data_IF_200639469265
#
_entry.id   IF_200639469265
#
_cell.length_a   1.000
_cell.length_b   1.000
_cell.length_c   1.000
_cell.angle_alpha   90.00
_cell.angle_beta   90.00
_cell.angle_gamma   90.00
#
_symmetry.space_group_name_H-M   'P 1'
#
loop_
_entity.id
_entity.type
_entity.pdbx_description
1 polymer ?
#
# COMPACT_ATOMS: atom_id res chain seq x y z
N UNK A 1 -17.12 -48.21 -23.49
CA UNK A 1 -18.25 -47.37 -23.34
C UNK A 1 -17.93 -46.02 -23.21
N UNK A 2 -17.75 -45.05 -24.27
CA UNK A 2 -17.54 -43.88 -23.85
C UNK A 2 -18.80 -42.92 -23.35
N UNK A 3 -18.30 -42.12 -21.93
CA UNK A 3 -19.39 -41.63 -21.57
C UNK A 3 -19.50 -40.23 -22.36
N UNK A 4 -20.87 -39.93 -22.45
CA UNK A 4 -21.09 -38.54 -23.02
C UNK A 4 -22.09 -37.87 -22.69
N UNK A 5 -21.59 -36.15 -21.93
CA UNK A 5 -21.64 -35.23 -21.57
C UNK A 5 -20.51 -33.93 -20.87
N UNK A 6 -21.33 -32.97 -20.13
CA UNK A 6 -20.80 -31.73 -20.30
C UNK A 6 -19.66 -32.12 -18.94
N UNK A 7 -20.30 -33.30 -18.02
CA UNK A 7 -19.03 -33.91 -16.90
C UNK A 7 -17.61 -34.40 -17.74
N UNK A 8 -17.80 -34.30 -19.20
CA UNK A 8 -16.20 -35.17 -19.55
C UNK A 8 -15.30 -33.55 -20.41
N UNK A 9 -16.36 -32.68 -20.73
CA UNK A 9 -15.48 -31.36 -20.88
C UNK A 9 -14.71 -30.64 -19.52
N UNK A 10 -15.68 -30.55 -18.54
CA UNK A 10 -14.97 -29.63 -17.38
C UNK A 10 -13.62 -29.88 -17.08
N UNK A 11 -13.04 -31.34 -17.10
CA UNK A 11 -11.84 -31.77 -16.43
C UNK A 11 -10.92 -31.12 -17.83
N UNK A 12 -11.05 -30.97 -18.71
CA UNK A 12 -10.39 -30.97 -19.83
C UNK A 12 -10.03 -29.22 -19.93
N UNK A 13 -11.06 -28.54 -19.65
CA UNK A 13 -11.01 -27.02 -19.45
C UNK A 13 -10.29 -27.06 -17.88
N UNK A 14 -9.83 -27.44 -17.00
CA UNK A 14 -9.20 -27.29 -15.64
C UNK A 14 -7.88 -27.57 -15.63
N UNK A 15 -7.62 -29.03 -16.55
CA UNK A 15 -6.35 -29.04 -16.91
C UNK A 15 -5.50 -27.93 -17.93
N UNK A 16 -6.53 -27.43 -18.82
CA UNK A 16 -6.10 -26.11 -20.04
C UNK A 16 -5.55 -24.78 -18.78
N UNK A 17 -6.18 -24.92 -17.88
CA UNK A 17 -6.36 -23.44 -16.98
C UNK A 17 -4.99 -23.59 -16.23
N UNK A 18 -5.06 -25.01 -15.53
CA UNK A 18 -3.67 -25.04 -15.19
C UNK A 18 -2.51 -25.13 -15.85
N UNK A 19 -2.18 -25.16 -17.40
CA UNK A 19 -1.30 -24.89 -17.87
C UNK A 19 -1.00 -23.68 -18.34
N UNK A 20 -2.56 -22.45 -18.94
CA UNK A 20 -2.34 -21.73 -18.51
C UNK A 20 -1.78 -20.93 -17.63
N UNK A 21 -1.97 -20.67 -16.44
CA UNK A 21 -1.51 -20.33 -14.94
C UNK A 21 -0.25 -20.97 -14.84
N UNK A 22 0.70 -22.13 -15.60
CA UNK A 22 1.92 -22.99 -15.40
C UNK A 22 2.55 -21.69 -16.19
N UNK A 23 2.02 -21.47 -17.39
CA UNK A 23 2.84 -20.53 -18.33
C UNK A 23 2.71 -19.29 -18.21
N UNK A 24 1.74 -18.55 -17.77
CA UNK A 24 1.79 -17.15 -16.98
C UNK A 24 2.77 -16.99 -16.11
N UNK A 25 2.78 -17.89 -14.54
CA UNK A 25 4.23 -17.79 -14.02
C UNK A 25 5.39 -18.00 -14.90
N UNK A 26 5.26 -18.51 -15.69
CA UNK A 26 7.10 -18.81 -16.22
C UNK A 26 7.07 -17.22 -16.82
N UNK A 27 6.39 -16.86 -17.75
CA UNK A 27 6.47 -15.67 -18.83
C UNK A 27 6.17 -14.06 -17.87
N UNK A 28 5.13 -14.45 -17.00
CA UNK A 28 4.48 -13.05 -16.29
C UNK A 28 5.02 -12.64 -15.18
N UNK A 29 5.87 -13.79 -14.64
CA UNK A 29 6.20 -13.79 -13.23
C UNK A 29 5.34 -13.79 -12.01
N UNK A 30 3.94 -14.32 -12.47
CA UNK A 30 2.21 -14.39 -11.63
C UNK A 30 1.94 -15.00 -12.68
N UNK A 31 0.62 -15.32 -11.45
CA UNK A 31 -0.61 -16.21 -12.14
C UNK A 31 -1.67 -15.18 -13.22
N UNK A 32 -2.27 -15.68 -13.54
CA UNK A 32 -3.70 -14.66 -14.50
C UNK A 32 -4.74 -14.68 -13.18
N UNK A 33 -4.82 -13.28 -13.00
CA UNK A 33 -6.30 -13.09 -12.33
C UNK A 33 -7.64 -13.84 -12.59
N UNK A 34 -8.94 -14.05 -12.05
CA UNK A 34 -9.91 -14.83 -12.58
C UNK A 34 -10.59 -14.14 -13.81
N UNK A 35 -10.50 -12.38 -14.09
CA UNK A 35 -10.80 -11.80 -15.09
C UNK A 35 -10.09 -11.96 -16.29
N UNK A 36 -8.67 -11.15 -16.11
CA UNK A 36 -7.64 -11.95 -17.08
C UNK A 36 -7.97 -13.62 -17.57
N UNK A 37 -7.64 -14.25 -17.52
CA UNK A 37 -8.15 -15.81 -17.37
C UNK A 37 -10.01 -15.62 -18.38
N UNK A 38 -10.73 -15.14 -18.09
CA UNK A 38 -11.80 -15.17 -18.67
C UNK A 38 -11.52 -14.44 -19.82
N UNK A 39 -10.92 -13.51 -20.04
CA UNK A 39 -10.95 -12.53 -21.49
C UNK A 39 -9.90 -12.79 -22.05
N UNK A 40 -8.81 -13.88 -22.12
CA UNK A 40 -8.11 -14.78 -22.68
C UNK A 40 -8.95 -15.96 -23.11
N UNK A 41 -9.05 -16.41 -22.30
CA UNK A 41 -10.30 -18.00 -22.77
C UNK A 41 -11.80 -17.45 -23.81
N UNK A 42 -12.12 -16.29 -23.79
CA UNK A 42 -13.55 -15.27 -24.70
C UNK A 42 -12.61 -15.36 -25.59
N UNK A 43 -11.39 -14.51 -26.11
CA UNK A 43 -10.98 -13.89 -27.17
C UNK A 43 -10.00 -14.90 -27.67
N UNK A 44 -9.32 -15.65 -27.28
CA UNK A 44 -8.44 -16.87 -27.81
C UNK A 44 -9.15 -17.65 -28.34
N UNK A 45 -10.18 -17.99 -27.96
CA UNK A 45 -11.46 -19.35 -28.50
C UNK A 45 -11.99 -19.37 -29.80
N UNK A 46 -11.56 -19.86 -30.53
CA UNK A 46 -11.64 -20.74 -31.80
C UNK A 46 -13.37 -20.41 -32.24
N UNK A 47 -13.92 -20.03 -33.00
CA UNK A 47 -15.17 -19.94 -33.59
C UNK A 47 -15.81 -20.96 -33.88
N UNK A 48 -16.98 -21.46 -33.59
CA UNK A 48 -17.41 -22.75 -34.04
C UNK A 48 -18.99 -22.20 -34.55
N UNK A 49 -19.95 -22.94 -35.11
CA UNK A 49 -20.89 -22.93 -35.60
C UNK A 49 -21.62 -23.77 -35.12
N UNK A 50 -22.62 -24.31 -34.27
CA UNK A 50 -23.10 -25.25 -34.02
C UNK A 50 -24.11 -25.81 -34.85
N UNK A 51 -23.97 -26.37 -36.13
CA UNK A 51 -24.60 -27.25 -36.97
C UNK A 51 -24.19 -26.76 -38.36
N UNK A 52 -22.91 -26.36 -38.81
CA UNK A 52 -22.08 -26.37 -39.96
C UNK A 52 -21.63 -27.19 -40.75
N UNK A 53 -21.23 -28.12 -39.77
CA UNK A 53 -20.59 -29.73 -39.65
C UNK A 53 -20.49 -30.92 -39.04
N UNK A 54 -20.96 -30.55 -37.95
CA UNK A 54 -21.47 -31.76 -37.04
C UNK A 54 -22.81 -32.78 -37.34
N UNK A 55 -22.18 -33.57 -37.78
CA UNK A 55 -22.80 -34.81 -38.22
C UNK A 55 -23.51 -35.74 -36.86
N UNK A 56 -24.15 -35.53 -35.74
CA UNK A 56 -24.39 -35.97 -34.61
C UNK A 56 -25.85 -36.04 -34.87
N UNK A 57 -26.71 -36.55 -33.26
CA UNK A 57 -28.35 -36.17 -33.34
C UNK A 57 -28.63 -35.79 -32.48
N UNK A 58 -27.84 -34.30 -32.25
CA UNK A 58 -28.29 -32.98 -31.59
C UNK A 58 -29.13 -31.89 -31.84
N UNK A 59 -29.96 -31.53 -31.69
CA UNK A 59 -30.90 -30.42 -32.41
C UNK A 59 -29.64 -28.98 -31.91
N UNK A 60 -29.28 -28.89 -33.14
CA UNK A 60 -28.43 -27.45 -33.63
C UNK A 60 -28.91 -26.17 -33.45
N UNK A 61 -28.41 -25.38 -32.78
CA UNK A 61 -28.97 -23.72 -32.16
C UNK A 61 -28.47 -22.95 -33.61
N UNK A 62 -27.89 -23.59 -34.45
CA UNK A 62 -27.19 -22.34 -35.45
C UNK A 62 -26.06 -21.01 -34.71
N UNK A 63 -26.09 -21.40 -33.64
CA UNK A 63 -25.58 -19.98 -32.59
C UNK A 63 -23.96 -20.49 -32.72
N UNK A 64 -23.06 -19.32 -32.71
CA UNK A 64 -21.91 -19.29 -33.08
C UNK A 64 -21.34 -19.23 -31.39
N UNK A 65 -20.13 -20.17 -31.60
CA UNK A 65 -19.72 -20.43 -29.83
C UNK A 65 -18.29 -20.28 -29.93
N UNK A 66 -17.62 -20.29 -28.65
CA UNK A 66 -15.81 -20.27 -28.66
C UNK A 66 -15.88 -21.09 -28.00
N UNK A 67 -14.98 -22.22 -28.65
CA UNK A 67 -14.44 -23.81 -28.24
C UNK A 67 -12.89 -23.04 -27.48
N UNK A 68 -12.29 -23.73 -26.47
CA UNK A 68 -11.20 -23.66 -25.80
C UNK A 68 -9.96 -23.97 -27.21
N UNK A 69 -9.18 -23.26 -27.39
CA UNK A 69 -8.26 -23.38 -28.19
C UNK A 69 -6.79 -22.87 -27.37
N UNK A 70 -5.97 -24.47 -26.88
CA UNK A 70 -5.48 -23.92 -25.73
C UNK A 70 -4.05 -23.37 -26.38
N UNK A 71 -3.78 -23.56 -27.83
CA UNK A 71 -2.19 -22.85 -28.42
C UNK A 71 -2.61 -21.31 -28.10
N UNK A 72 -3.57 -20.90 -29.19
CA UNK A 72 -4.07 -19.21 -29.10
C UNK A 72 -4.18 -18.79 -27.71
N UNK A 73 -4.55 -19.45 -26.70
CA UNK A 73 -4.78 -19.22 -25.27
C UNK A 73 -3.03 -18.91 -24.54
N UNK A 74 -2.18 -20.04 -25.10
CA UNK A 74 -0.36 -19.99 -24.79
C UNK A 74 -0.17 -18.74 -25.90
N UNK A 75 -0.37 -18.46 -26.72
CA UNK A 75 0.05 -17.38 -27.83
C UNK A 75 -0.13 -15.65 -27.42
N UNK A 76 -1.74 -15.77 -26.73
CA UNK A 76 -1.89 -14.46 -26.39
C UNK A 76 -1.60 -14.50 -25.12
N UNK A 77 -0.92 -15.09 -24.09
CA UNK A 77 -0.40 -15.18 -22.45
C UNK A 77 0.99 -14.82 -23.00
N UNK A 78 1.61 -15.40 -24.20
CA UNK A 78 2.51 -14.71 -24.48
C UNK A 78 2.98 -13.41 -25.11
N UNK A 79 1.88 -12.92 -25.86
CA UNK A 79 1.70 -11.45 -26.21
C UNK A 79 1.98 -10.94 -25.68
N UNK A 80 0.85 -10.85 -24.00
CA UNK A 80 1.09 -10.29 -23.26
C UNK A 80 2.11 -10.20 -22.01
N UNK A 81 3.16 -11.06 -22.11
CA UNK A 81 4.60 -11.06 -22.11
C UNK A 81 5.21 -10.22 -23.07
N UNK A 82 5.13 -10.02 -24.08
CA UNK A 82 5.85 -9.40 -25.45
C UNK A 82 5.61 -8.00 -25.03
N UNK A 83 4.06 -7.71 -24.91
CA UNK A 83 4.16 -6.28 -24.37
C UNK A 83 4.51 -5.36 -23.16
N UNK A 84 4.77 -6.63 -22.51
CA UNK A 84 5.59 -6.14 -21.25
C UNK A 84 7.21 -6.09 -21.95
N UNK A 85 7.88 -6.17 -22.46
CA UNK A 85 8.94 -6.29 -23.17
C UNK A 85 9.08 -5.63 -24.52
N UNK A 86 8.19 -5.03 -24.93
CA UNK A 86 8.29 -4.21 -26.26
C UNK A 86 8.37 -2.56 -25.53
N UNK A 87 7.84 -1.99 -23.87
CA UNK A 87 8.86 -1.41 -23.47
C UNK A 87 10.10 -1.44 -22.97
N UNK A 88 10.90 -2.31 -23.48
CA UNK A 88 12.40 -2.40 -23.25
C UNK A 88 13.10 -2.65 -24.64
N UNK A 89 12.94 -0.93 -25.41
CA UNK A 89 13.83 -1.12 -26.62
C UNK A 89 15.35 -0.51 -25.42
N UNK A 90 16.53 -0.31 -25.79
CA UNK A 90 17.13 -0.37 -25.27
C UNK A 90 18.25 1.26 -25.07
N UNK A 91 16.83 2.02 -25.42
CA UNK A 91 17.43 3.24 -24.55
C UNK A 91 16.20 3.51 -23.98
N UNK A 92 16.13 3.16 -22.95
CA UNK A 92 15.60 3.60 -21.23
C UNK A 92 15.97 3.00 -20.15
N UNK A 93 17.33 3.42 -19.86
CA UNK A 93 17.98 3.60 -18.14
C UNK A 93 17.58 4.42 -17.63
N UNK A 94 16.83 4.54 -16.94
CA UNK A 94 15.51 5.25 -16.17
C UNK A 94 14.43 5.41 -16.07
N UNK A 95 13.78 4.33 -16.01
CA UNK A 95 12.10 4.07 -15.74
C UNK A 95 12.40 3.12 -14.11
N UNK A 96 12.74 3.90 -13.18
CA UNK A 96 12.59 2.65 -11.47
C UNK A 96 11.26 2.31 -12.08
N UNK A 97 11.63 0.73 -12.56
CA UNK A 97 10.20 0.28 -12.47
C UNK A 97 9.52 -0.12 -11.36
N UNK A 98 8.47 0.34 -11.21
CA UNK A 98 7.31 0.89 -10.16
C UNK A 98 7.05 -1.08 -9.51
N UNK A 99 7.94 -0.88 -7.98
CA UNK A 99 7.78 -2.41 -7.20
C UNK A 99 6.60 -2.79 -7.20
N UNK A 100 6.22 -4.02 -7.32
CA UNK A 100 4.70 -4.69 -7.03
C UNK A 100 5.09 -4.36 -5.16
N UNK A 101 4.57 -3.80 -4.56
CA UNK A 101 4.92 -3.05 -3.15
C UNK A 101 3.46 -4.03 -2.09
N UNK A 102 2.33 -4.60 -3.06
CA UNK A 102 1.34 -4.95 -2.21
C UNK A 102 0.27 -5.41 -3.17
N UNK A 103 -1.07 -5.53 -2.40
CA UNK A 103 -2.52 -5.86 -3.12
C UNK A 103 -3.75 -5.47 -2.10
N UNK A 104 -4.96 -5.46 -2.69
CA UNK A 104 -5.71 -5.48 -2.07
C UNK A 104 -6.68 -6.11 -2.80
N UNK A 105 -7.72 -6.77 -1.74
CA UNK A 105 -9.33 -7.11 -1.97
C UNK A 105 -10.24 -6.67 -1.11
N UNK A 106 -11.72 -8.02 -1.20
CA UNK A 106 -12.52 -7.88 -0.23
C UNK A 106 -12.50 -9.24 0.45
N UNK A 107 -12.97 -9.02 1.62
CA UNK A 107 -13.08 -10.60 2.67
C UNK A 107 -14.54 -10.67 2.97
N UNK A 108 -14.96 -11.87 2.98
CA UNK A 108 -16.35 -12.48 3.60
C UNK A 108 -15.69 -13.27 4.66
N UNK A 109 -15.92 -13.26 6.55
CA UNK A 109 -15.70 -13.95 7.17
C UNK A 109 -16.14 -13.77 8.40
N UNK A 110 -15.86 -14.37 9.99
CA UNK A 110 -16.97 -14.79 10.53
C UNK A 110 -16.21 -15.23 11.46
N UNK A 111 -16.65 -16.13 13.18
CA UNK A 111 -15.73 -15.97 13.88
C UNK A 111 -14.95 -17.08 13.77
N UNK A 112 -15.46 -17.53 12.63
CA UNK A 112 -14.18 -19.10 12.22
C UNK A 112 -12.83 -18.39 11.77
N UNK A 113 -11.72 -18.60 11.89
CA UNK A 113 -10.28 -18.74 11.36
C UNK A 113 -10.28 -18.91 9.57
N UNK A 114 -9.78 -18.34 9.33
CA UNK A 114 -9.75 -17.99 7.42
C UNK A 114 -8.36 -18.03 7.50
N UNK A 115 -8.26 -18.96 6.15
CA UNK A 115 -6.92 -18.00 5.60
C UNK A 115 -7.09 -17.41 4.61
N UNK A 116 -6.22 -15.99 4.23
CA UNK A 116 -6.19 -15.08 3.26
C UNK A 116 -4.69 -15.52 2.20
N UNK A 117 -5.16 -16.01 0.80
CA UNK A 117 -3.74 -16.70 0.85
C UNK A 117 -3.83 -15.01 -0.30
N UNK A 118 -2.58 -14.99 -0.69
CA UNK A 118 -2.08 -13.29 -1.54
C UNK A 118 -1.59 -13.62 -2.60
N UNK A 119 -1.97 -13.51 -4.13
CA UNK A 119 -1.50 -13.12 -5.44
C UNK A 119 -0.06 -13.33 -5.34
N UNK A 120 0.87 -12.84 -4.49
CA UNK A 120 2.24 -13.09 -4.79
C UNK A 120 2.70 -13.27 -3.54
N UNK A 121 4.43 -13.20 -3.16
CA UNK A 121 5.00 -13.20 -2.21
C UNK A 121 5.19 -11.96 -1.69
N UNK A 122 4.76 -11.79 -0.35
CA UNK A 122 5.78 -10.26 -0.23
C UNK A 122 6.79 -10.56 0.65
N UNK A 123 8.01 -9.49 0.80
CA UNK A 123 9.11 -10.14 2.20
C UNK A 123 8.21 -9.79 3.49
N UNK A 124 8.30 -8.22 3.62
CA UNK A 124 7.77 -7.79 5.12
C UNK A 124 6.58 -6.93 4.99
N UNK A 125 5.44 -8.17 4.73
CA UNK A 125 3.81 -7.98 4.67
C UNK A 125 3.29 -7.28 6.10
N UNK A 126 2.76 -6.11 6.16
CA UNK A 126 1.90 -5.49 6.78
C UNK A 126 0.40 -5.39 6.15
N UNK A 127 -0.40 -6.16 7.18
CA UNK A 127 -1.96 -6.07 6.68
C UNK A 127 -3.26 -4.79 7.42
N UNK A 128 -3.86 -4.10 6.41
CA UNK A 128 -4.87 -3.60 7.20
C UNK A 128 -6.46 -3.92 6.89
N UNK A 129 -7.27 -4.34 7.81
CA UNK A 129 -8.27 -4.70 7.68
C UNK A 129 -9.77 -4.05 8.08
N UNK A 130 -9.36 -2.88 9.11
CA UNK A 130 -10.84 -2.18 9.09
C UNK A 130 -11.42 -1.32 7.98
N UNK A 131 -12.90 -1.16 8.22
CA UNK A 131 -13.65 -1.20 8.97
C UNK A 131 -14.51 -2.60 8.73
N UNK A 132 -15.02 -3.45 9.58
CA UNK A 132 -16.45 -4.47 9.26
C UNK A 132 -17.78 -3.60 8.80
N UNK A 133 -18.50 -4.24 7.48
CA UNK A 133 -19.83 -3.88 7.77
C UNK A 133 -20.54 -4.43 8.41
N UNK A 134 -21.58 -3.82 9.00
CA UNK A 134 -22.88 -4.29 9.75
C UNK A 134 -24.22 -5.36 9.28
N UNK A 135 -23.47 -5.95 9.09
CA UNK A 135 -24.28 -7.71 8.86
C UNK A 135 -25.28 -8.33 10.29
N UNK A 136 -24.21 -7.74 11.10
CA UNK A 136 -24.87 -7.96 12.41
C UNK A 136 -24.63 -7.09 13.24
N UNK A 137 -25.61 -7.17 14.41
CA UNK A 137 -25.80 -5.54 14.89
C UNK A 137 -24.30 -6.11 16.07
N UNK A 138 -23.88 -7.13 17.00
CA UNK A 138 -23.20 -7.24 17.57
C UNK A 138 -21.77 -6.59 17.65
N UNK A 139 -20.94 -5.82 18.15
CA UNK A 139 -20.06 -5.21 18.25
C UNK A 139 -18.48 -6.52 18.16
N UNK A 140 -18.40 -5.73 17.40
CA UNK A 140 -16.92 -7.11 16.73
C UNK A 140 -15.92 -6.19 15.36
N UNK A 141 -14.38 -6.85 16.09
CA UNK A 141 -13.51 -6.44 15.33
C UNK A 141 -12.59 -7.31 14.36
N UNK A 142 -12.29 -7.11 13.19
CA UNK A 142 -11.20 -7.92 12.25
C UNK A 142 -9.89 -8.15 13.28
N UNK A 143 -9.46 -9.41 13.95
CA UNK A 143 -8.53 -10.24 13.99
C UNK A 143 -7.73 -10.93 13.06
N UNK A 144 -6.27 -10.50 13.01
CA UNK A 144 -5.42 -11.06 12.06
C UNK A 144 -4.01 -11.62 12.90
N UNK A 145 -3.92 -12.64 12.34
CA UNK A 145 -2.78 -13.79 12.60
C UNK A 145 -1.89 -14.96 11.56
N UNK A 146 -1.35 -15.50 11.92
CA UNK A 146 -0.28 -15.95 10.97
C UNK A 146 -0.03 -15.71 9.69
N UNK A 147 0.68 -14.41 10.00
CA UNK A 147 1.08 -13.57 9.11
C UNK A 147 2.23 -13.54 8.36
N UNK A 148 2.42 -14.34 7.40
CA UNK A 148 3.25 -15.34 6.38
C UNK A 148 3.57 -14.33 4.86
N UNK A 149 4.46 -14.44 4.17
CA UNK A 149 4.82 -13.96 2.86
C UNK A 149 3.82 -14.12 1.70
N UNK A 150 3.27 -15.31 1.53
CA UNK A 150 2.11 -15.62 0.76
C UNK A 150 0.57 -15.29 1.15
N UNK A 151 0.24 -14.96 2.71
CA UNK A 151 -0.87 -15.23 3.09
C UNK A 151 -0.68 -14.97 4.65
N UNK A 152 -1.88 -14.74 5.08
CA UNK A 152 -2.57 -14.25 6.47
C UNK A 152 -3.86 -15.11 6.94
N UNK A 153 -4.32 -15.33 8.43
CA UNK A 153 -5.08 -15.92 9.05
C UNK A 153 -6.01 -14.60 9.47
N UNK A 154 -7.49 -14.70 9.53
CA UNK A 154 -8.09 -13.69 9.80
C UNK A 154 -9.53 -14.44 10.66
N UNK A 155 -10.53 -13.75 11.26
CA UNK A 155 -11.40 -14.04 12.25
C UNK A 155 -11.92 -12.56 12.68
N UNK A 156 -12.98 -12.81 12.59
CA UNK A 156 -14.42 -11.88 12.90
C UNK A 156 -14.23 -12.44 15.21
N UNK A 157 -14.23 -11.09 15.36
CA UNK A 157 -13.76 -11.32 17.32
C UNK A 157 -14.73 -10.29 17.76
N UNK A 158 -15.84 -11.23 18.82
CA UNK A 158 -16.26 -10.43 19.66
C UNK A 158 -16.01 -9.91 20.76
N UNK A 159 -16.34 -8.78 21.73
CA UNK A 159 -16.14 -8.22 22.68
C UNK A 159 -16.16 -9.93 24.08
N UNK A 160 -15.39 -9.99 25.50
CA UNK A 160 -15.88 -11.15 25.97
C UNK A 160 -17.08 -11.41 26.72
N UNK A 161 -18.14 -10.43 26.73
CA UNK A 161 -19.33 -10.32 27.30
C UNK A 161 -19.97 -11.17 26.29
N UNK A 162 -19.68 -11.24 25.19
CA UNK A 162 -21.01 -11.53 23.84
C UNK A 162 -20.68 -13.90 23.93
N UNK A 163 -21.02 -14.08 23.01
CA UNK A 163 -20.97 -15.69 22.48
C UNK A 163 -19.61 -16.01 21.99
N UNK A 164 -19.25 -15.31 21.10
CA UNK A 164 -17.79 -15.53 20.37
C UNK A 164 -18.68 -16.15 19.30
N UNK A 165 -19.70 -15.82 18.91
CA UNK A 165 -19.93 -16.01 17.52
C UNK A 165 -20.21 -15.04 16.87
N UNK A 166 -19.77 -14.79 15.98
CA UNK A 166 -20.09 -13.41 14.83
C UNK A 166 -20.51 -13.92 13.41
N UNK A 167 -21.79 -13.88 12.95
CA UNK A 167 -22.16 -13.80 11.43
C UNK A 167 -21.06 -13.37 10.90
N UNK A 168 -21.67 -13.77 9.18
CA UNK A 168 -20.57 -13.06 8.29
C UNK A 168 -20.50 -11.47 8.36
N UNK A 169 -19.62 -10.89 8.37
CA UNK A 169 -19.05 -10.15 7.57
C UNK A 169 -18.14 -9.57 6.76
N UNK A 170 -18.40 -8.71 5.76
CA UNK A 170 -17.64 -7.99 4.93
C UNK A 170 -16.42 -7.01 5.35
N UNK A 171 -15.33 -7.04 4.95
CA UNK A 171 -14.57 -5.83 5.29
C UNK A 171 -13.24 -5.89 3.96
N UNK A 172 -12.48 -4.60 3.36
CA UNK A 172 -11.75 -4.96 2.69
C UNK A 172 -10.04 -5.33 3.34
N UNK A 173 -9.20 -5.65 2.47
CA UNK A 173 -7.60 -5.79 3.24
C UNK A 173 -6.90 -4.89 2.37
N UNK A 174 -5.91 -4.78 2.49
CA UNK A 174 -4.81 -3.98 2.04
C UNK A 174 -3.29 -4.90 2.85
N UNK A 175 -2.90 -5.35 1.75
CA UNK A 175 -0.79 -6.06 2.33
C UNK A 175 -0.55 -5.24 1.39
N UNK A 176 0.85 -4.29 2.10
CA UNK A 176 1.72 -4.09 1.83
C UNK A 176 3.11 -4.09 2.09
N UNK A 177 3.98 -3.98 1.38
CA UNK A 177 5.58 -4.52 2.05
C UNK A 177 5.66 -3.07 2.89
N UNK A 178 6.73 -3.60 3.99
CA UNK A 178 7.54 -2.45 5.01
C UNK A 178 8.12 -1.19 3.80
N UNK A 179 8.27 -0.06 4.33
CA UNK A 179 8.86 0.56 3.45
C UNK A 179 8.70 1.97 3.59
N UNK A 180 9.59 2.88 3.10
CA UNK A 180 9.16 4.14 2.43
C UNK A 180 9.00 4.07 0.82
N UNK A 181 7.64 4.95 0.32
CA UNK A 181 7.32 4.45 -1.12
C UNK A 181 6.82 5.86 -1.64
N UNK A 182 6.80 6.05 -2.79
CA UNK A 182 6.15 6.96 -4.06
C UNK A 182 5.23 6.47 -5.11
N UNK A 183 3.98 7.13 -5.39
CA UNK A 183 3.04 6.53 -6.03
C UNK A 183 3.68 7.66 -7.39
N UNK A 184 2.79 6.76 -8.34
CA UNK A 184 3.04 7.58 -9.86
C UNK A 184 2.72 9.09 -9.65
N UNK A 185 2.00 9.74 -8.80
CA UNK A 185 1.30 11.03 -9.06
C UNK A 185 2.53 11.80 -7.60
N UNK A 186 3.23 11.29 -7.27
CA UNK A 186 4.29 11.86 -6.61
C UNK A 186 3.96 11.79 -4.90
N UNK A 187 2.60 10.97 -4.63
CA UNK A 187 1.99 10.74 -3.40
C UNK A 187 2.99 10.33 -2.58
N UNK A 188 3.51 10.04 -1.54
CA UNK A 188 4.31 9.58 -0.13
C UNK A 188 3.42 8.35 0.44
N UNK A 189 4.12 7.06 0.67
CA UNK A 189 3.32 6.23 1.47
C UNK A 189 4.22 5.98 2.33
N UNK A 190 4.61 5.31 3.63
CA UNK A 190 5.65 4.80 4.57
C UNK A 190 4.55 4.00 5.10
N UNK A 191 5.05 2.87 5.44
CA UNK A 191 4.86 1.66 6.00
C UNK A 191 5.77 0.78 6.85
N UNK A 192 5.22 0.45 8.00
CA UNK A 192 5.67 -0.07 9.48
C UNK A 192 5.45 -0.89 10.16
N UNK A 193 6.34 -1.51 11.14
CA UNK A 193 6.00 -1.79 12.46
C UNK A 193 6.06 -1.53 13.70
N UNK A 194 5.45 -1.43 14.47
CA UNK A 194 6.37 -1.21 15.84
C UNK A 194 5.98 -2.17 16.94
N UNK A 195 6.44 -2.76 17.73
CA UNK A 195 6.50 -4.01 19.08
C UNK A 195 6.32 -3.21 20.20
N UNK A 196 4.68 -3.23 20.58
CA UNK A 196 4.71 -2.49 21.83
C UNK A 196 3.33 -2.90 22.72
N UNK A 197 3.21 -2.64 24.04
CA UNK A 197 2.19 -3.23 24.72
C UNK A 197 1.16 -2.07 25.31
N UNK A 198 1.34 -1.06 24.86
CA UNK A 198 1.05 0.24 24.79
C UNK A 198 -0.68 0.44 24.78
N UNK A 199 -0.96 1.03 26.18
CA UNK A 199 -2.79 0.43 26.64
C UNK A 199 -2.59 2.85 26.31
N UNK A 200 -4.31 2.75 25.95
CA UNK A 200 -4.44 3.84 26.31
C UNK A 200 -4.98 4.56 27.47
N UNK A 201 -5.21 3.81 28.96
CA UNK A 201 -5.31 4.29 29.69
C UNK A 201 -3.72 4.61 30.77
N UNK A 202 -2.79 4.17 30.10
CA UNK A 202 -1.09 4.12 30.25
C UNK A 202 -0.41 5.00 29.39
N UNK A 203 -0.16 4.95 28.37
CA UNK A 203 0.80 5.21 27.67
C UNK A 203 0.80 5.35 26.19
N UNK A 204 1.08 5.98 25.87
CA UNK A 204 0.95 6.24 23.54
C UNK A 204 2.50 6.13 23.21
N UNK A 205 2.36 4.82 22.42
CA UNK A 205 3.56 4.40 21.60
C UNK A 205 3.99 5.64 20.37
N UNK A 206 5.29 6.03 20.21
CA UNK A 206 5.42 7.34 19.64
C UNK A 206 6.02 6.40 17.82
N UNK A 207 5.40 7.01 16.99
CA UNK A 207 6.22 6.41 15.47
C UNK A 207 6.32 7.70 14.73
N UNK A 208 7.60 7.92 14.49
CA UNK A 208 8.45 8.66 14.12
C UNK A 208 8.55 8.09 12.04
N UNK A 209 8.45 9.08 11.31
CA UNK A 209 8.63 8.93 9.89
C UNK A 209 9.46 8.58 9.68
N UNK A 210 10.27 8.46 8.53
CA UNK A 210 11.65 8.21 8.27
C UNK A 210 11.94 9.38 7.60
N UNK A 211 10.84 10.04 7.00
CA UNK A 211 11.12 11.48 6.48
C UNK A 211 9.59 12.33 6.59
N UNK A 212 9.97 12.99 7.14
CA UNK A 212 8.63 14.35 7.08
C UNK A 212 8.24 14.48 5.84
N UNK A 213 6.75 14.33 5.48
CA UNK A 213 5.72 14.91 5.11
C UNK A 213 5.75 15.84 5.03
N UNK A 214 4.94 16.42 3.59
CA UNK A 214 5.14 17.89 3.52
C UNK A 214 3.92 18.55 4.06
N UNK A 215 2.86 17.35 4.58
CA UNK A 215 1.66 17.94 5.27
C UNK A 215 1.31 16.58 6.22
N UNK A 216 0.77 16.99 7.34
CA UNK A 216 0.22 15.40 8.26
C UNK A 216 -0.68 14.81 7.29
N UNK A 217 0.21 13.37 7.20
CA UNK A 217 -0.40 12.49 6.32
C UNK A 217 -1.75 11.79 6.68
N UNK A 218 -2.45 10.90 6.26
CA UNK A 218 -3.75 10.37 6.63
C UNK A 218 -2.83 8.72 7.14
N UNK A 219 -2.86 8.64 8.24
CA UNK A 219 -2.43 7.38 9.60
C UNK A 219 -3.30 6.10 9.60
N UNK A 220 -2.94 5.13 9.04
CA UNK A 220 -3.68 3.94 9.99
C UNK A 220 -2.91 2.82 10.93
N UNK A 221 -3.66 2.40 11.96
CA UNK A 221 -3.20 1.31 12.26
C UNK A 221 -3.82 -0.26 12.23
N UNK A 222 -3.17 -1.41 12.53
CA UNK A 222 -3.80 -2.87 12.75
C UNK A 222 -2.84 -3.79 13.94
N UNK A 223 -3.72 -4.07 14.87
CA UNK A 223 -2.81 -5.73 15.39
C UNK A 223 -2.52 -6.64 14.45
N UNK A 224 -1.00 -7.05 14.15
CA UNK A 224 -0.67 -7.72 13.50
C UNK A 224 -0.58 -9.42 13.74
N UNK A 225 -0.51 -9.60 15.12
CA UNK A 225 0.08 -10.73 15.87
C UNK A 225 -1.59 -10.80 17.01
N UNK A 226 -1.54 -12.28 17.46
CA UNK A 226 -2.43 -12.52 18.40
C UNK A 226 -1.79 -13.29 19.66
N UNK A 227 -0.67 -12.42 20.04
CA UNK A 227 -0.08 -13.12 21.40
C UNK A 227 -0.54 -13.37 22.43
N UNK A 228 -1.49 -12.56 22.64
CA UNK A 228 -2.73 -12.53 23.40
C UNK A 228 -3.66 -12.49 22.90
N UNK A 229 -5.18 -13.40 23.49
CA UNK A 229 -6.53 -13.42 23.06
C UNK A 229 -7.44 -12.28 23.27
N UNK A 230 -6.39 -11.30 23.26
CA UNK A 230 -7.72 -10.40 24.13
C UNK A 230 -8.21 -9.41 23.25
N UNK A 231 -9.70 -9.14 23.40
CA UNK A 231 -10.63 -8.42 22.36
C UNK A 231 -9.38 -7.13 22.34
N UNK A 232 -9.01 -6.50 21.38
CA UNK A 232 -8.19 -5.34 21.25
C UNK A 232 -8.21 -4.51 19.96
N UNK A 233 -8.58 -3.06 19.95
CA UNK A 233 -8.44 -1.96 19.05
C UNK A 233 -7.35 -1.84 19.22
N UNK A 234 -6.72 -0.59 17.84
CA UNK A 234 -5.53 0.32 17.96
C UNK A 234 -6.50 1.88 17.69
N UNK A 235 -5.68 2.76 18.48
CA UNK A 235 -5.90 3.94 18.73
C UNK A 235 -4.92 4.99 18.39
N UNK A 236 -5.14 6.23 17.48
CA UNK A 236 -3.96 6.60 17.38
C UNK A 236 -4.80 8.14 17.71
N UNK A 237 -3.74 9.14 17.67
CA UNK A 237 -3.85 10.78 18.10
C UNK A 237 -2.38 11.58 17.54
N UNK A 238 -2.73 12.70 17.33
CA UNK A 238 -1.54 13.80 17.52
C UNK A 238 -0.36 13.16 15.78
N UNK A 239 -1.31 13.20 15.11
CA UNK A 239 -0.73 13.05 13.62
C UNK A 239 -0.24 15.01 13.34
N UNK A 240 1.06 14.44 12.79
CA UNK A 240 2.03 15.58 12.53
C UNK A 240 2.87 14.92 10.97
N UNK A 241 3.21 15.92 10.41
CA UNK A 241 3.91 15.71 9.59
C UNK A 241 5.43 15.02 9.63
N UNK A 242 5.73 14.66 10.62
CA UNK A 242 6.99 13.62 11.46
C UNK A 242 6.70 12.50 11.73
N UNK A 243 5.56 12.16 12.42
CA UNK A 243 5.08 11.28 13.07
C UNK A 243 3.43 11.18 13.75
N UNK A 244 2.95 10.27 14.37
CA UNK A 244 1.92 10.41 15.40
C UNK A 244 1.95 9.10 16.30
N UNK A 245 0.59 9.42 17.32
CA UNK A 245 0.79 8.20 17.76
C UNK A 245 -0.36 7.19 18.18
N UNK A 246 0.22 5.99 18.27
CA UNK A 246 -0.71 5.14 18.12
C UNK A 246 -0.77 3.92 19.89
N UNK A 247 -2.19 3.46 20.08
CA UNK A 247 -2.09 2.42 21.39
C UNK A 247 -3.15 1.54 21.13
N UNK A 248 -3.16 0.14 21.89
CA UNK A 248 -4.58 -0.52 21.97
C UNK A 248 -5.48 0.03 23.18
N UNK A 249 -6.19 -0.57 22.59
CA UNK A 249 -7.60 -0.71 23.79
C UNK A 249 -8.54 -1.74 24.18
N UNK A 250 -8.31 -2.06 24.80
CA UNK A 250 -9.34 -3.63 25.53
C UNK A 250 -10.87 -3.02 25.67
N UNK A 251 -11.75 -4.10 25.73
CA UNK A 251 -13.26 -3.59 26.23
C UNK A 251 -12.85 -3.02 27.43
N UNK A 252 -14.17 -2.30 28.08
CA UNK A 252 -14.25 -0.88 28.72
C UNK A 252 -14.05 -1.60 30.01
N UNK A 253 -14.45 -2.80 30.14
CA UNK A 253 -14.86 -3.53 31.59
C UNK A 253 -13.07 -4.14 31.79
N UNK A 254 -12.67 -4.12 30.74
CA UNK A 254 -10.83 -4.39 30.67
C UNK A 254 -10.16 -3.34 30.87
N UNK A 255 -10.63 -2.02 30.58
CA UNK A 255 -9.05 -0.91 30.07
C UNK A 255 -8.24 -1.15 31.17
N UNK A 256 -8.31 -1.43 32.06
CA UNK A 256 -7.11 -1.32 33.15
C UNK A 256 -6.12 -2.58 32.88
N UNK A 257 -6.54 -3.45 32.45
CA UNK A 257 -5.73 -4.46 32.61
C UNK A 257 -4.70 -4.09 32.02
N UNK A 258 -3.25 -5.51 31.80
CA UNK A 258 -2.48 -5.26 31.23
C UNK A 258 -2.52 -5.94 29.54
N UNK A 259 -1.91 -5.57 28.73
CA UNK A 259 -2.23 -6.47 27.17
C UNK A 259 -1.04 -6.95 27.11
N UNK A 260 -0.61 -8.29 26.62
CA UNK A 260 0.99 -9.14 25.73
C UNK A 260 1.38 -7.61 25.02
N UNK A 261 2.84 -7.39 24.66
CA UNK A 261 3.24 -7.17 23.77
C UNK A 261 2.94 -7.72 22.52
N UNK A 262 2.53 -6.90 21.39
CA UNK A 262 2.25 -7.10 20.15
C UNK A 262 2.48 -5.91 19.15
N UNK A 263 3.35 -6.96 17.65
CA UNK A 263 3.06 -6.16 16.26
C UNK A 263 2.52 -5.32 16.26
N UNK A 264 2.50 -4.32 16.11
CA UNK A 264 1.25 -3.43 15.33
C UNK A 264 1.90 -2.99 14.01
N UNK A 265 0.84 -3.25 12.84
CA UNK A 265 1.01 -2.33 11.82
C UNK A 265 0.71 -1.07 11.41
N UNK A 266 1.77 0.05 11.14
CA UNK A 266 0.80 1.00 10.71
C UNK A 266 1.59 2.11 9.21
N UNK A 267 0.59 2.59 8.31
CA UNK A 267 0.46 3.14 7.28
C UNK A 267 0.48 4.66 7.52
N UNK A 268 1.04 5.35 6.53
CA UNK A 268 1.21 6.62 6.71
C UNK A 268 0.86 7.32 5.08
N UNK A 269 -0.36 7.87 4.35
CA UNK A 269 -0.13 8.04 3.16
C UNK A 269 -0.42 9.51 3.11
N UNK A 270 0.04 10.11 1.76
CA UNK A 270 -0.21 11.54 1.62
C UNK A 270 -2.18 11.90 1.48
N UNK A 271 -2.30 12.53 2.01
CA UNK A 271 -3.96 12.98 1.63
C UNK A 271 -3.96 13.39 0.31
N UNK A 272 -5.24 13.15 -0.61
CA UNK A 272 -5.44 13.07 -1.66
C UNK A 272 -6.19 12.02 -2.57
N UNK A 273 -6.11 12.64 -3.98
CA UNK A 273 -6.55 11.48 -5.03
C UNK A 273 -5.57 11.18 -6.33
N UNK A 274 -5.90 10.04 -6.60
CA UNK A 274 -5.43 10.30 -8.12
C UNK A 274 -5.79 8.79 -8.24
N UNK A 275 -4.62 8.27 -9.61
CA UNK A 275 -4.45 6.72 -9.71
C UNK A 275 -3.21 6.41 -9.22
N UNK A 276 -3.51 4.69 -8.56
CA UNK A 276 -2.82 3.87 -7.96
C UNK A 276 -2.29 2.70 -8.93
N UNK A 277 -1.85 2.33 -9.60
CA UNK A 277 -1.35 0.98 -10.36
C UNK A 277 -2.50 0.68 -11.40
N UNK A 278 -3.41 1.69 -11.63
CA UNK A 278 -4.40 2.01 -12.64
C UNK A 278 -5.68 1.67 -11.87
N UNK A 279 -5.85 1.83 -10.84
CA UNK A 279 -7.19 2.07 -9.70
C UNK A 279 -6.94 3.53 -8.92
N UNK A 280 -8.49 4.08 -9.42
CA UNK A 280 -8.55 5.36 -8.80
C UNK A 280 -8.34 5.24 -6.99
N UNK A 281 -7.78 5.93 -6.56
CA UNK A 281 -8.30 5.92 -5.09
C UNK A 281 -8.20 7.56 -4.51
N UNK A 282 -8.48 7.98 -3.25
CA UNK A 282 -8.83 8.77 -2.13
C UNK A 282 -8.41 8.27 -0.79
N UNK A 283 -7.39 9.35 -0.65
CA UNK A 283 -6.52 9.14 1.06
C UNK A 283 -7.23 10.86 1.27
N UNK A 284 -8.43 10.70 2.95
CA UNK A 284 -8.28 11.82 3.48
C UNK A 284 -8.57 11.27 5.04
N UNK A 285 -9.52 12.06 5.98
CA UNK A 285 -9.89 12.11 7.23
C UNK A 285 -11.36 13.17 6.80
N UNK A 286 -12.34 12.95 7.31
CA UNK A 286 -13.38 13.59 7.81
C UNK A 286 -13.02 15.10 8.37
N UNK A 287 -14.44 15.31 8.38
CA UNK A 287 -14.19 16.90 9.64
C UNK A 287 -14.49 16.30 10.89
N UNK A 288 -14.43 16.70 12.17
CA UNK A 288 -14.11 16.10 13.45
C UNK A 288 -15.82 15.95 13.73
N UNK A 289 -16.59 15.17 13.58
CA UNK A 289 -17.79 14.74 13.45
C UNK A 289 -18.52 13.51 13.65
N UNK A 290 -17.84 12.61 13.20
CA UNK A 290 -18.77 11.10 12.90
C UNK A 290 -18.88 10.95 14.57
N UNK A 291 -19.87 10.28 15.24
CA UNK A 291 -20.19 9.68 16.58
C UNK A 291 -20.64 8.31 16.25
N UNK A 292 -21.65 7.88 17.09
CA UNK A 292 -22.61 6.59 16.96
C UNK A 292 -23.18 6.52 16.08
N UNK A 293 -23.72 7.45 15.92
CA UNK A 293 -24.65 7.70 14.64
C UNK A 293 -23.70 7.54 12.98
N UNK A 294 -25.16 7.35 11.76
CA UNK A 294 -24.12 6.89 10.73
C UNK A 294 -23.58 7.92 9.83
N UNK A 295 -22.53 8.73 9.93
CA UNK A 295 -22.29 9.37 8.99
C UNK A 295 -21.86 8.83 7.45
N UNK A 296 -22.64 10.28 6.69
CA UNK A 296 -21.85 9.91 5.21
C UNK A 296 -21.36 10.39 5.10
N UNK A 297 -20.24 9.79 4.31
CA UNK A 297 -18.91 9.98 3.34
C UNK A 297 -18.62 9.84 2.35
N UNK A 298 -18.86 11.34 1.72
CA UNK A 298 -18.84 11.50 0.38
C UNK A 298 -17.26 11.57 -0.55
N UNK A 299 -17.25 10.62 -1.24
CA UNK A 299 -15.93 10.07 -2.02
C UNK A 299 -16.05 11.33 -3.36
N UNK A 300 -14.57 12.29 -2.94
CA UNK A 300 -14.42 13.13 -4.17
C UNK A 300 -13.77 12.76 -5.25
N UNK A 301 -13.42 11.70 -5.55
CA UNK A 301 -13.10 10.94 -6.18
C UNK A 301 -13.67 9.79 -7.06
N UNK A 302 -13.57 10.19 -8.57
CA UNK A 302 -14.70 9.63 -8.93
C UNK A 302 -14.70 8.08 -8.98
N UNK A 303 -14.93 7.15 -8.46
CA UNK A 303 -15.34 5.43 -8.44
C UNK A 303 -16.07 5.02 -9.72
N UNK A 304 -15.30 4.11 -10.56
CA UNK A 304 -16.32 3.58 -11.97
C UNK A 304 -16.85 1.83 -11.79
N UNK A 305 -16.23 1.83 -9.84
CA UNK A 305 -16.79 0.54 -9.57
C UNK A 305 -16.79 0.98 -8.01
N UNK A 306 -17.45 -0.04 -7.44
CA UNK A 306 -16.77 0.76 -5.58
C UNK A 306 -16.23 0.12 -5.27
N UNK A 307 -15.41 1.02 -4.53
CA UNK A 307 -14.06 0.55 -3.77
C UNK A 307 -14.01 -0.32 -2.79
N UNK A 308 -12.98 -0.47 -2.36
CA UNK A 308 -12.26 -0.83 -1.25
C UNK A 308 -11.44 -0.07 -0.16
N UNK A 309 -12.23 -0.24 0.85
CA UNK A 309 -12.04 0.81 2.57
C UNK A 309 -11.10 0.44 3.20
N UNK A 310 -10.44 0.90 3.75
CA UNK A 310 -9.61 0.67 4.98
C UNK A 310 -10.11 2.13 6.01
N UNK A 311 -10.14 2.24 6.52
CA UNK A 311 -10.33 3.33 7.82
C UNK A 311 -10.15 3.12 9.27
N UNK A 312 -9.19 4.15 9.96
CA UNK A 312 -9.55 4.17 11.48
C UNK A 312 -10.22 5.36 12.05
N UNK A 313 -10.31 5.44 13.39
CA UNK A 313 -10.62 6.72 14.10
C UNK A 313 -9.07 7.59 14.03
N UNK A 314 -8.98 8.68 13.62
CA UNK A 314 -8.24 9.55 13.37
C UNK A 314 -7.52 10.41 14.35
N UNK A 315 -8.83 10.38 15.31
CA UNK A 315 -8.65 11.17 17.00
C UNK A 315 -8.71 10.39 17.78
N UNK A 316 -8.55 10.81 19.57
CA UNK A 316 -9.06 10.17 20.60
C UNK A 316 -9.61 11.21 21.35
N UNK A 317 -10.66 11.88 21.25
CA UNK A 317 -11.64 12.39 21.67
C UNK A 317 -12.66 12.13 22.75
N UNK A 318 -13.18 10.57 22.04
CA UNK A 318 -13.57 10.15 23.32
C UNK A 318 -12.65 9.29 23.71
N UNK A 319 -12.81 8.39 25.08
CA UNK A 319 -12.19 7.76 25.73
C UNK A 319 -12.75 6.42 25.39
N UNK A 320 -13.80 5.69 25.33
CA UNK A 320 -14.80 4.47 25.22
C UNK A 320 -13.86 3.98 24.02
N UNK A 321 -13.80 2.69 24.63
CA UNK A 321 -13.48 0.75 23.76
C UNK A 321 -14.37 1.12 22.36
N UNK A 322 -13.81 1.72 21.85
CA UNK A 322 -14.63 1.80 20.35
C UNK A 322 -13.71 1.55 18.82
N UNK A 323 -14.62 0.81 17.90
CA UNK A 323 -14.27 0.44 16.51
C UNK A 323 -15.35 1.42 15.40
N UNK A 324 -15.04 0.82 14.07
CA UNK A 324 -15.53 1.41 13.05
C UNK A 324 -15.90 0.13 12.29
N UNK A 325 -17.35 0.82 12.07
CA UNK A 325 -18.10 -0.17 10.91
C UNK A 325 -18.84 0.45 10.01
N UNK A 326 -19.04 0.12 9.06
CA UNK A 326 -19.64 0.27 7.59
C UNK A 326 -20.59 0.28 6.64
N UNK A 327 -21.58 0.28 6.22
CA UNK A 327 -22.56 0.35 5.14
C UNK A 327 -22.84 1.14 4.07
N UNK A 328 -23.71 0.65 3.19
CA UNK A 328 -24.11 1.32 2.29
C UNK A 328 -23.35 2.22 1.48
N UNK A 329 -21.96 1.04 0.94
CA UNK A 329 -20.39 1.06 0.50
C UNK A 329 -21.56 1.28 -1.10
N UNK A 330 -20.71 2.79 -1.91
CA UNK A 330 -20.81 2.86 -3.56
C UNK A 330 -19.91 3.52 -3.86
N UNK A 331 -20.07 4.04 -4.91
CA UNK A 331 -19.19 4.50 -6.00
C UNK A 331 -18.65 6.21 -5.28
N UNK A 332 -19.96 6.33 -4.96
CA UNK A 332 -20.10 7.91 -4.03
C UNK A 332 -19.89 7.97 -2.87
N UNK A 333 -20.23 7.10 -1.80
CA UNK A 333 -20.55 7.44 -0.71
C UNK A 333 -19.96 6.04 -0.03
N UNK A 334 -20.10 6.13 1.79
CA UNK A 334 -19.98 5.20 2.13
C UNK A 334 -20.80 5.85 3.36
N UNK A 335 -21.32 4.99 4.39
CA UNK A 335 -21.74 5.64 5.96
C UNK A 335 -20.84 4.51 6.71
N UNK A 336 -20.58 5.45 7.69
CA UNK A 336 -19.54 5.08 9.09
C UNK A 336 -20.08 5.34 10.19
N UNK A 337 -20.10 4.50 11.19
CA UNK A 337 -20.02 5.30 12.52
C UNK A 337 -19.08 4.20 13.62
N UNK A 338 -19.13 5.19 14.60
CA UNK A 338 -18.33 4.63 15.50
C UNK A 338 -19.30 3.44 16.70
N UNK A 339 -18.65 2.50 16.65
CA UNK A 339 -19.54 1.60 17.12
C UNK A 339 -18.60 1.05 19.05
N UNK A 340 -19.19 1.63 20.18
CA UNK A 340 -19.03 1.36 21.23
C UNK A 340 -19.12 -0.29 21.76
N UNK A 341 -18.84 -0.70 22.76
CA UNK A 341 -19.32 -2.21 22.87
C UNK A 341 -20.08 -2.01 24.54
N UNK A 342 -20.43 -2.93 25.07
CA UNK A 342 -21.37 -2.70 26.19
C UNK A 342 -20.58 -3.70 27.82
N UNK A 343 -19.69 -3.73 27.41
CA UNK A 343 -18.55 -4.22 28.71
C UNK A 343 -18.65 -4.06 29.75
N UNK A 344 -18.79 -2.75 30.00
CA UNK A 344 -18.84 -2.17 31.16
C UNK A 344 -20.36 -1.82 31.67
N UNK A 345 -21.18 -1.46 31.11
CA UNK A 345 -22.53 -0.64 31.06
C UNK A 345 -23.29 -0.57 29.59
N UNK A 346 -24.63 -0.07 29.56
CA UNK A 346 -25.20 -0.20 28.30
C UNK A 346 -25.17 0.88 27.39
N UNK A 347 -24.49 2.23 28.04
CA UNK A 347 -24.30 3.39 27.39
C UNK A 347 -23.38 2.91 26.04
N UNK A 348 -23.70 3.58 24.56
CA UNK A 348 -23.26 3.47 23.63
C UNK A 348 -22.97 4.54 22.67
N UNK A 349 -22.90 5.68 23.36
CA UNK A 349 -22.78 7.03 22.55
C UNK A 349 -21.88 7.88 23.19
N UNK A 350 -20.72 7.56 21.59
CA UNK A 350 -19.98 8.61 21.06
C UNK A 350 -19.58 9.91 20.88
N UNK A 351 -18.50 10.85 21.55
CA UNK A 351 -18.36 12.10 21.16
C UNK A 351 -17.64 11.91 19.58
N UNK A 352 -18.00 13.08 19.23
CA UNK A 352 -17.08 13.41 17.75
C UNK A 352 -15.45 13.12 17.55
N UNK A 353 -15.30 11.87 16.45
CA UNK A 353 -13.92 12.02 16.05
C UNK A 353 -13.86 12.10 14.37
N UNK A 354 -12.78 12.79 14.33
CA UNK A 354 -12.51 12.53 13.02
C UNK A 354 -12.33 10.79 12.42
N UNK A 355 -12.73 10.27 11.35
CA UNK A 355 -12.05 9.43 10.70
C UNK A 355 -10.97 9.56 9.67
N UNK A 356 -10.08 8.58 9.57
CA UNK A 356 -9.06 8.87 8.22
C UNK A 356 -9.38 7.82 7.41
N UNK A 357 -9.46 7.79 6.07
CA UNK A 357 -9.98 6.59 5.46
C UNK A 357 -9.01 7.21 4.02
N UNK A 358 -8.76 5.35 3.12
CA UNK A 358 -8.08 5.32 2.10
C UNK A 358 -9.30 4.29 0.98
N UNK A 359 -9.85 4.90 0.01
CA UNK A 359 -10.53 4.23 -0.61
C UNK A 359 -10.04 4.02 -1.80
N UNK A 360 -10.00 2.40 -2.49
CA UNK A 360 -9.30 1.91 -3.58
C UNK A 360 -10.28 1.57 -4.90
N UNK A 361 -9.87 2.01 -5.91
CA UNK A 361 -11.03 1.09 -6.65
C UNK A 361 -10.86 -0.23 -7.09
N UNK A 362 -11.88 -1.29 -6.95
CA UNK A 362 -11.54 -2.59 -7.78
C UNK A 362 -10.75 -3.33 -6.52
N UNK A 363 -9.56 -3.96 -6.80
CA UNK A 363 -9.00 -4.90 -6.23
C UNK A 363 -7.90 -5.65 -7.36
N UNK A 364 -6.58 -5.59 -7.08
CA UNK A 364 -5.49 -6.40 -7.60
C UNK A 364 -4.15 -5.50 -6.94
N UNK A 365 -3.43 -5.40 -7.72
CA UNK A 365 -1.69 -5.06 -7.30
C UNK A 365 -0.62 -3.89 -7.16
N UNK A 366 -0.65 -2.89 -6.23
CA UNK A 366 -0.35 -1.90 -5.82
C UNK A 366 0.97 -2.27 -6.33
N UNK A 367 1.38 -0.82 -6.56
CA UNK A 367 2.75 -0.50 -7.06
C UNK A 367 3.30 0.67 -6.75
N UNK A 368 4.75 1.22 -6.56
CA UNK A 368 5.57 1.80 -6.26
C UNK A 368 7.01 2.30 -6.18
N UNK A 369 7.63 3.09 -6.32
CA UNK A 369 9.13 3.54 -6.39
C UNK A 369 8.89 3.32 -5.07
N UNK A 370 10.36 2.42 -4.64
CA UNK A 370 11.15 3.36 -3.16
C UNK A 370 10.85 4.77 -2.94
N UNK A 371 10.77 5.14 -2.06
CA UNK A 371 11.20 6.75 -1.88
C UNK A 371 12.10 6.73 -1.22
N UNK A 372 13.61 7.19 -1.50
CA UNK A 372 14.46 7.45 -0.88
C UNK A 372 14.92 8.98 -0.88
N UNK A 373 14.99 9.42 0.43
CA UNK A 373 15.22 10.69 0.65
C UNK A 373 16.60 11.26 0.08
N UNK A 374 17.62 10.17 -0.47
CA UNK A 374 18.87 10.85 -0.91
C UNK A 374 19.17 10.77 -2.68
N UNK A 375 18.03 10.51 -3.26
CA UNK A 375 17.39 10.60 -4.47
C UNK A 375 16.70 12.00 -4.95
N UNK A 376 17.14 12.79 -5.66
CA UNK A 376 16.83 13.19 -6.87
C UNK A 376 15.16 13.18 -7.21
N UNK A 377 14.46 13.63 -6.00
CA UNK A 377 13.31 14.05 -6.66
C UNK A 377 12.60 15.36 -6.26
N UNK A 378 12.68 16.42 -6.98
CA UNK A 378 12.42 17.85 -6.99
C UNK A 378 13.21 18.53 -6.23
N UNK A 379 13.50 19.72 -6.02
CA UNK A 379 14.46 20.87 -5.08
C UNK A 379 13.78 20.41 -3.65
N UNK A 380 14.56 20.21 -2.73
CA UNK A 380 14.50 20.08 -1.02
C UNK A 380 15.86 19.69 -0.14
N UNK A 381 15.39 18.92 0.47
CA UNK A 381 16.69 18.08 1.83
C UNK A 381 16.62 16.63 1.46
N UNK A 382 17.85 16.85 1.44
CA UNK A 382 18.32 14.92 1.80
C UNK A 382 18.81 15.11 3.02
N UNK A 383 17.90 13.71 3.92
CA UNK A 383 18.36 13.87 5.18
C UNK A 383 18.83 12.40 5.53
N UNK A 384 19.80 11.94 6.10
CA UNK A 384 20.67 10.16 6.10
C UNK A 384 19.58 9.87 7.11
N UNK A 385 20.37 8.16 7.21
CA UNK A 385 20.26 7.67 8.57
C UNK A 385 21.33 8.00 9.51
N UNK A 386 20.86 7.30 10.50
CA UNK A 386 21.99 7.04 11.58
C UNK A 386 23.01 6.06 11.42
N UNK A 387 22.95 5.31 9.98
CA UNK A 387 23.96 4.44 9.32
C UNK A 387 24.79 4.79 8.08
N UNK A 388 25.85 4.93 7.81
CA UNK A 388 26.33 5.05 6.17
C UNK A 388 25.51 5.51 5.07
N UNK A 389 25.40 6.29 4.91
CA UNK A 389 24.06 7.16 3.36
C UNK A 389 25.16 7.18 2.13
N UNK A 390 24.41 7.33 0.90
CA UNK A 390 24.85 7.33 -0.16
C UNK A 390 23.84 8.52 -1.17
N UNK A 391 23.93 9.77 -0.50
CA UNK A 391 23.66 10.91 -1.16
C UNK A 391 23.63 11.18 -2.71
N UNK A 392 23.00 10.96 -3.54
CA UNK A 392 22.75 11.09 -5.10
C UNK A 392 22.42 12.54 -5.50
N UNK A 393 23.40 13.16 -5.55
CA UNK A 393 22.91 13.87 -6.50
C UNK A 393 23.09 13.94 -8.19
N UNK A 394 23.54 12.50 -8.47
CA UNK A 394 24.04 11.98 -9.97
C UNK A 394 24.22 10.52 -9.90
N UNK A 395 23.90 9.82 -11.42
CA UNK A 395 23.71 8.92 -12.17
C UNK A 395 24.80 8.27 -13.15
N UNK A 396 25.11 7.65 -13.23
CA UNK A 396 26.09 7.31 -14.80
C UNK A 396 25.50 8.30 -16.02
N UNK A 397 24.15 8.22 -15.88
CA UNK A 397 23.43 8.82 -16.73
C UNK A 397 23.41 10.36 -17.32
N UNK A 398 23.23 10.58 -15.72
CA UNK A 398 22.85 12.26 -15.63
C UNK A 398 22.72 12.54 -14.37
N UNK A 399 23.43 13.87 -14.24
CA UNK A 399 23.43 14.22 -13.05
C UNK A 399 22.03 15.06 -12.97
N UNK A 400 21.68 15.15 -10.91
CA UNK A 400 20.53 15.82 -11.22
C UNK A 400 20.37 17.37 -10.65
N UNK A 401 19.28 18.03 -10.41
CA UNK A 401 19.61 19.52 -9.46
C UNK A 401 20.35 20.38 -10.72
N UNK A 402 20.21 19.91 -12.17
CA UNK A 402 21.33 20.60 -12.97
C UNK A 402 20.38 21.13 -14.35
N UNK A 403 19.12 21.51 -13.74
CA UNK A 403 18.39 22.45 -14.96
C UNK A 403 18.57 24.21 -14.71
N UNK A 404 19.09 24.89 -15.51
CA UNK A 404 19.28 26.26 -15.15
C UNK A 404 18.99 27.48 -14.47
N UNK A 405 19.90 27.75 -13.47
CA UNK A 405 19.44 28.11 -12.56
C UNK A 405 19.78 28.22 -10.74
N UNK A 406 19.17 29.08 -10.36
CA UNK A 406 19.48 28.45 -8.26
C UNK A 406 17.97 28.08 -8.01
N UNK A 407 17.04 27.53 -8.96
CA UNK A 407 15.54 27.07 -8.38
C UNK A 407 15.77 25.60 -8.31
N UNK A 408 17.13 25.10 -9.06
CA UNK A 408 16.99 23.44 -8.41
C UNK A 408 17.94 22.88 -7.86
N UNK A 409 18.45 23.03 -6.47
CA UNK A 409 19.59 22.69 -5.65
C UNK A 409 18.83 21.63 -4.75
N UNK A 410 19.45 21.08 -3.97
CA UNK A 410 19.46 20.34 -2.66
C UNK A 410 20.39 20.64 -1.59
N UNK A 411 19.48 20.67 -0.31
CA UNK A 411 19.94 20.59 0.86
C UNK A 411 20.56 19.37 1.69
N UNK A 412 21.88 18.75 1.99
CA UNK A 412 21.83 17.73 2.72
C UNK A 412 22.07 18.58 4.28
N UNK A 413 21.54 17.90 4.92
CA UNK A 413 21.04 17.91 6.30
C UNK A 413 22.04 17.71 7.22
N UNK A 414 22.62 16.28 7.50
CA UNK A 414 23.15 15.49 8.87
C UNK A 414 24.24 14.67 7.76
N UNK A 415 25.06 15.30 6.66
CA UNK A 415 26.07 14.68 6.23
C UNK A 415 27.16 14.43 7.69
N UNK A 416 27.67 13.35 7.46
CA UNK A 416 28.85 12.48 8.20
C UNK A 416 30.23 12.50 7.32
N UNK A 417 30.96 13.36 7.14
CA UNK A 417 32.19 13.43 6.89
C UNK A 417 32.74 12.22 6.48
N UNK A 418 32.69 11.04 7.49
CA UNK A 418 33.73 10.30 7.57
C UNK A 418 33.07 8.73 7.60
N UNK A 419 31.35 8.66 7.25
CA UNK A 419 30.39 7.50 6.78
C UNK A 419 30.40 7.67 5.96
N UNK A 420 29.70 8.42 5.39
CA UNK A 420 28.45 9.10 4.44
C UNK A 420 29.22 9.56 3.23
N UNK A 421 28.64 9.46 1.92
CA UNK A 421 29.20 9.66 0.24
C UNK A 421 28.25 10.35 -0.48
N UNK A 422 28.93 11.12 -1.20
CA UNK A 422 27.96 12.24 -2.24
C UNK A 422 28.43 11.65 -3.61
N UNK A 423 26.89 10.93 -4.25
CA UNK A 423 27.51 10.08 -5.63
C UNK A 423 27.00 11.29 -6.75
N UNK A 424 27.70 11.49 -7.65
CA UNK A 424 28.37 12.30 -8.78
C UNK A 424 27.90 12.08 -9.59
N UNK A 425 27.52 12.70 -10.83
CA UNK A 425 27.61 12.07 -12.38
C UNK A 425 28.70 12.77 -12.72
N UNK A 426 29.88 11.41 -13.89
CA UNK A 426 30.77 12.15 -14.89
C UNK A 426 31.91 12.40 -14.09
N UNK A 427 33.09 13.27 -14.52
CA UNK A 427 34.23 13.64 -13.85
C UNK A 427 34.52 14.44 -12.79
N UNK A 428 35.18 14.11 -11.37
CA UNK A 428 35.56 15.10 -10.83
C UNK A 428 36.16 16.43 -11.18
N UNK A 429 36.53 16.51 -12.51
CA UNK A 429 37.09 17.84 -12.54
C UNK A 429 35.54 18.55 -13.50
N UNK A 430 34.25 18.13 -13.21
CA UNK A 430 33.11 18.88 -13.80
C UNK A 430 32.68 19.64 -12.73
N UNK A 431 33.09 20.07 -11.30
CA UNK A 431 32.95 19.95 -9.90
C UNK A 431 33.40 20.85 -9.42
N UNK A 432 32.87 22.04 -8.78
CA UNK A 432 33.87 23.02 -7.86
C UNK A 432 33.02 22.75 -6.39
N UNK A 433 33.82 22.57 -5.10
CA UNK A 433 33.53 22.98 -4.18
C UNK A 433 33.55 24.54 -3.46
N UNK A 434 32.97 24.85 -2.61
CA UNK A 434 32.86 26.73 -2.16
C UNK A 434 32.32 26.55 -0.74
N UNK A 435 33.09 26.78 0.42
CA UNK A 435 32.76 27.39 1.65
C UNK A 435 31.71 28.45 1.42
N UNK A 436 30.08 28.26 1.66
CA UNK A 436 29.21 28.80 1.45
C UNK A 436 28.01 29.30 2.62
N UNK A 437 27.67 30.50 2.78
CA UNK A 437 26.65 30.70 3.56
C UNK A 437 25.71 31.79 2.96
N UNK A 438 24.66 31.38 2.61
CA UNK A 438 23.16 32.08 2.11
C UNK A 438 22.76 32.83 2.99
N UNK A 439 22.52 32.66 4.42
CA UNK A 439 21.95 32.94 5.46
C UNK A 439 20.67 32.02 5.87
N UNK A 440 20.60 31.05 5.18
CA UNK A 440 19.80 29.79 5.96
C UNK A 440 20.45 28.87 5.90
N UNK A 441 21.33 28.32 5.13
CA UNK A 441 22.42 27.12 5.51
C UNK A 441 23.65 27.37 5.35
N UNK A 442 24.64 27.16 6.37
CA UNK A 442 25.76 27.55 5.95
C UNK A 442 26.82 26.14 5.92
N UNK A 443 27.45 26.03 4.77
CA UNK A 443 28.47 24.51 5.08
C UNK A 443 28.96 24.64 3.69
N UNK A 444 29.34 23.13 2.83
CA UNK A 444 29.97 23.33 1.41
C UNK A 444 28.79 23.24 0.42
N UNK A 445 28.63 24.19 -0.21
CA UNK A 445 28.24 24.34 -1.92
C UNK A 445 29.04 23.79 -2.82
N UNK A 446 27.94 22.49 -3.64
CA UNK A 446 28.43 21.91 -4.81
C UNK A 446 28.34 22.40 -6.31
N UNK A 447 28.87 22.86 -6.65
CA UNK A 447 28.33 23.75 -8.14
C UNK A 447 29.08 22.55 -9.19
N UNK A 448 28.35 22.49 -10.06
CA UNK A 448 29.13 21.60 -11.59
C UNK A 448 29.71 22.88 -12.77
N UNK A 449 30.13 22.47 -13.06
CA UNK A 449 30.94 23.55 -14.04
C UNK A 449 30.35 22.91 -15.64
N UNK A 450 29.82 23.89 -15.97
CA UNK A 450 29.31 24.06 -17.59
C UNK A 450 30.00 25.26 -18.21
N UNK A 451 29.57 25.19 -19.48
CA UNK A 451 30.09 26.10 -20.81
C UNK A 451 30.26 27.58 -20.49
N UNK A 452 28.71 28.09 -19.79
CA UNK A 452 28.69 29.19 -19.62
C UNK A 452 28.27 29.53 -18.13
N UNK A 453 27.72 29.16 -17.37
CA UNK A 453 27.42 28.69 -16.02
C UNK A 453 27.62 28.36 -15.09
N UNK A 454 28.75 28.25 -13.70
CA UNK A 454 28.06 26.90 -13.05
C UNK A 454 27.06 26.93 -12.51
N UNK A 455 26.40 25.40 -12.23
CA UNK A 455 25.02 25.42 -11.60
C UNK A 455 25.33 25.13 -10.34
N UNK A 456 24.66 25.74 -9.14
CA UNK A 456 24.51 25.11 -7.85
C UNK A 456 23.64 23.72 -7.86
N UNK A 457 24.26 22.41 -7.79
CA UNK A 457 23.53 21.76 -7.40
C UNK A 457 23.17 20.67 -6.06
N UNK A 458 23.92 20.97 -4.89
CA UNK A 458 23.71 20.87 -3.79
C UNK A 458 24.77 21.94 -2.88
N UNK A 459 24.06 21.76 -1.55
CA UNK A 459 24.41 22.22 -0.14
C UNK A 459 24.94 21.34 0.94
N UNK A 460 25.54 21.15 1.24
CA UNK A 460 26.36 20.22 2.63
C UNK A 460 26.25 21.23 3.74
N UNK A 461 24.88 20.96 5.11
CA UNK A 461 24.86 22.04 5.48
C UNK A 461 25.89 21.39 7.04
N UNK A 462 26.56 22.79 7.26
CA UNK A 462 27.35 22.41 8.78
C UNK A 462 28.86 21.70 8.30
N UNK A 463 29.21 21.43 7.47
CA UNK A 463 30.31 20.78 6.96
C UNK A 463 30.94 21.82 5.84
N UNK A 464 32.12 22.58 6.43
CA UNK A 464 33.09 23.37 5.67
C UNK A 464 34.04 22.32 5.20
N UNK A 465 34.93 23.20 4.02
CA UNK A 465 36.46 22.24 3.24
C UNK A 465 35.83 20.76 3.48
N UNK A 466 35.23 20.41 2.86
CA UNK A 466 35.22 19.31 1.92
C UNK A 466 36.48 19.61 0.69
N UNK A 467 36.52 18.21 0.20
CA UNK A 467 36.95 17.71 -0.72
C UNK A 467 36.71 17.29 -1.86
N UNK A 468 36.42 16.96 -2.60
CA UNK A 468 36.42 16.24 -4.40
C UNK A 468 37.43 14.97 -4.12
N UNK A 469 38.67 14.99 -3.01
CA UNK A 469 39.36 13.84 -3.31
C UNK A 469 39.24 12.92 -2.15
N UNK A 470 38.30 13.62 -1.37
CA UNK A 470 38.13 12.68 -0.23
C UNK A 470 37.68 11.41 -0.10
N UNK A 471 37.20 10.24 0.50
CA UNK A 471 36.26 9.30 0.61
C UNK A 471 34.72 9.98 0.91
N UNK A 472 34.14 11.42 1.24
CA UNK A 472 32.85 11.64 1.18
C UNK A 472 32.42 12.04 -0.19
N UNK A 473 33.44 11.71 -1.88
CA UNK A 473 32.60 11.95 -2.89
C UNK A 473 32.69 10.38 -4.30
N UNK A 474 31.75 10.26 -4.67
CA UNK A 474 32.16 9.02 -5.45
C UNK A 474 31.39 9.47 -6.76
N UNK A 475 32.22 9.26 -8.13
CA UNK A 475 31.97 9.68 -9.07
C UNK A 475 31.33 8.60 -10.27
N UNK A 476 30.33 8.60 -10.42
CA UNK A 476 29.27 7.40 -11.40
C UNK A 476 29.26 7.58 -13.08
#
# INVERSE_FOLDING_TARGET
MTLQGTSQAAPHVAGAIVLAQQLAVRKLGRRLSIGELKSLLVSSGKKINDGDNEKDNVKNTGLTFKRLDILALSEAILKKASNNKVNSSPDSNNVSLANAIGEFDRVTANSNLQTIRFDRTYNNPVIFVSPLSSNESDPAIVRITDVKSDRFSVFVQEPYYKDGKHGNERFSYVVLETGSWQLNNGARLEVGKINTNAMTNANWASVNFQNDFSNAPVTFSQVQTDNETDFVYTRQKNVSARGFQLSMQEEEARMNSRHAKETIGWMAISGGSGNWSGYNYQAGKTSDRVTDDWYELDFRQNFAKNPQIIANIGTFNGSDSAGLRHQNLSTKQVEISIQEEKSRDAEINHTDESINFLAMEGSGILRAKAYDSLTGSSTGKLTGTSASDTFILGTASASYYDESGRDDYVLIEDFRQNSDVIQLHGNKTDYRLVDYDDGLAAGTAIFRDRDDVDELIGIVKGVDSLSLNSSAFNFV
#
